data_IF_384598692090
#
_entry.id   IF_384598692090
#
_cell.length_a   1.000
_cell.length_b   1.000
_cell.length_c   1.000
_cell.angle_alpha   90.00
_cell.angle_beta   90.00
_cell.angle_gamma   90.00
#
_symmetry.space_group_name_H-M   'P 1'
#
loop_
_entity.id
_entity.type
_entity.pdbx_description
1 polymer ?
#
# COMPACT_ATOMS: atom_id res chain seq x y z
N UNK A 1 -4.42 15.39 11.70
CA UNK A 1 -3.98 15.24 10.47
C UNK A 1 -4.94 14.69 9.63
N UNK A 2 -5.10 15.39 8.94
CA UNK A 2 -5.90 14.82 7.67
C UNK A 2 -5.58 14.23 6.20
N UNK A 3 -5.44 13.02 6.37
CA UNK A 3 -4.94 12.40 5.08
C UNK A 3 -5.76 12.95 3.59
N UNK A 4 -5.36 13.96 3.47
CA UNK A 4 -6.16 13.73 1.64
C UNK A 4 -4.87 13.13 0.86
N UNK A 5 -6.08 11.99 0.03
CA UNK A 5 -5.27 11.29 -0.97
C UNK A 5 -5.07 12.67 -2.19
N UNK A 6 -3.55 12.37 -2.37
CA UNK A 6 -3.29 13.21 -3.88
C UNK A 6 -3.48 14.88 -2.71
N UNK A 7 -2.73 14.99 -2.09
CA UNK A 7 -2.39 16.69 -1.18
C UNK A 7 -1.98 17.07 -2.16
N UNK A 8 -2.60 18.61 -2.57
CA UNK A 8 -2.19 19.33 -3.81
C UNK A 8 -2.90 19.37 -5.16
N UNK A 9 -3.96 18.20 -5.73
CA UNK A 9 -4.63 17.91 -6.73
C UNK A 9 -6.03 17.99 -6.34
N UNK A 10 -6.77 18.21 -7.78
CA UNK A 10 -8.07 18.58 -7.02
C UNK A 10 -8.92 17.33 -7.95
N UNK A 11 -9.89 16.98 -7.82
CA UNK A 11 -10.24 15.84 -8.25
C UNK A 11 -10.32 15.26 -9.66
N UNK A 12 -10.08 16.77 -10.63
CA UNK A 12 -9.91 16.34 -12.32
C UNK A 12 -8.08 16.37 -12.29
N UNK A 13 -7.79 16.59 -11.48
CA UNK A 13 -6.16 16.54 -11.62
C UNK A 13 -5.51 15.43 -11.48
N UNK A 14 -6.23 14.27 -10.38
CA UNK A 14 -6.46 12.95 -9.87
C UNK A 14 -6.43 12.12 -11.40
N UNK A 15 -7.59 12.38 -11.76
CA UNK A 15 -8.08 11.77 -12.98
C UNK A 15 -7.56 11.54 -14.12
N UNK A 16 -6.74 12.76 -14.47
CA UNK A 16 -5.89 13.34 -15.40
C UNK A 16 -3.96 12.57 -15.39
N UNK A 17 -3.81 12.52 -13.82
CA UNK A 17 -2.62 12.00 -13.58
C UNK A 17 -2.26 10.84 -13.63
N UNK A 18 -3.34 10.22 -12.94
CA UNK A 18 -3.20 8.25 -12.63
C UNK A 18 -2.96 8.13 -14.12
N UNK A 19 -3.66 7.82 -15.05
CA UNK A 19 -3.69 7.00 -16.31
C UNK A 19 -1.98 7.01 -16.78
N UNK A 20 -1.65 8.67 -16.48
CA UNK A 20 -0.25 8.86 -16.83
C UNK A 20 0.75 8.00 -16.44
N UNK A 21 0.29 7.40 -15.49
CA UNK A 21 1.21 6.74 -14.11
C UNK A 21 1.84 7.23 -12.78
N UNK A 22 0.94 8.78 -12.48
CA UNK A 22 0.85 8.73 -11.24
C UNK A 22 0.54 7.62 -10.16
N UNK A 23 1.61 8.08 -9.07
CA UNK A 23 0.78 7.35 -7.78
C UNK A 23 1.77 8.04 -6.85
N UNK A 24 0.98 8.10 -5.76
CA UNK A 24 1.02 9.32 -4.56
C UNK A 24 2.33 8.37 -3.89
N UNK A 25 3.52 8.98 -3.74
CA UNK A 25 4.76 8.61 -3.11
C UNK A 25 4.25 8.10 -1.22
N UNK A 26 5.65 7.00 -1.25
CA UNK A 26 5.08 6.39 0.22
C UNK A 26 4.93 7.31 1.27
N UNK A 27 4.47 7.14 1.92
CA UNK A 27 4.10 8.35 3.23
C UNK A 27 5.36 7.65 4.11
N UNK A 28 5.35 8.73 4.93
CA UNK A 28 6.74 9.07 6.49
C UNK A 28 6.72 7.38 7.12
N UNK A 29 5.66 7.38 7.45
CA UNK A 29 5.41 6.19 8.23
C UNK A 29 5.11 4.79 8.19
N UNK A 30 5.15 4.49 6.59
CA UNK A 30 4.64 3.46 5.70
C UNK A 30 6.22 3.16 5.56
N UNK A 31 6.14 1.68 6.13
CA UNK A 31 7.35 0.55 5.77
C UNK A 31 7.07 0.44 4.22
N UNK A 32 8.49 -0.21 3.53
CA UNK A 32 8.78 -0.46 2.00
C UNK A 32 8.22 -1.07 1.02
N UNK A 33 7.60 -1.99 1.95
CA UNK A 33 6.86 -3.84 1.65
C UNK A 33 5.29 -3.49 1.36
N UNK A 34 4.68 -2.55 2.79
CA UNK A 34 3.47 -2.17 2.71
C UNK A 34 3.03 -0.82 1.48
N UNK A 35 4.05 -0.47 1.09
CA UNK A 35 3.77 0.87 -0.10
C UNK A 35 4.14 -0.15 -1.30
N UNK A 36 5.06 -1.26 -1.28
CA UNK A 36 4.97 -1.87 -2.97
C UNK A 36 3.84 -2.78 -3.24
N UNK A 37 2.99 -3.20 -1.78
CA UNK A 37 1.97 -3.97 -1.99
C UNK A 37 0.73 -2.92 -2.24
N UNK A 38 0.95 -1.77 -1.98
CA UNK A 38 0.04 -0.73 -2.55
C UNK A 38 0.40 -0.20 -4.11
N UNK A 39 1.51 -0.24 -4.58
CA UNK A 39 2.23 -0.15 -6.04
C UNK A 39 1.22 -1.82 -7.00
N UNK A 40 1.34 -2.61 -6.30
CA UNK A 40 0.72 -3.82 -6.85
C UNK A 40 -0.73 -3.91 -7.12
N UNK A 41 -1.64 -2.69 -5.97
CA UNK A 41 -3.04 -2.83 -5.73
C UNK A 41 -3.13 -1.66 -7.23
N UNK A 42 -2.21 -1.19 -7.54
CA UNK A 42 -2.85 0.74 -8.41
C UNK A 42 -2.03 -0.13 -9.78
N UNK A 43 -1.35 -1.28 -9.94
CA UNK A 43 -1.27 -1.81 -11.31
C UNK A 43 -2.52 -1.22 -12.24
N UNK A 44 -1.72 -0.44 -13.61
CA UNK A 44 -2.41 -0.15 -14.87
C UNK A 44 -3.31 -1.26 -15.40
N UNK A 45 -2.65 -2.47 -15.10
CA UNK A 45 -2.79 -4.34 -15.91
C UNK A 45 -3.81 -4.70 -14.88
N UNK A 46 -5.11 -4.75 -15.16
CA UNK A 46 -6.16 -4.75 -13.91
C UNK A 46 -6.17 -6.27 -12.93
N UNK A 47 -5.33 -7.14 -14.51
CA UNK A 47 -5.21 -8.75 -14.19
C UNK A 47 -3.38 -8.69 -13.39
N UNK A 48 -2.89 -8.07 -13.40
CA UNK A 48 -1.74 -7.81 -12.32
C UNK A 48 -2.16 -7.17 -11.09
N UNK A 49 -3.25 -6.97 -10.87
CA UNK A 49 -3.67 -7.04 -9.12
C UNK A 49 -3.65 -7.74 -8.71
N UNK A 50 -3.37 -8.16 -7.08
CA UNK A 50 -3.36 -9.08 -6.31
C UNK A 50 -4.56 -9.31 -5.99
N UNK A 51 -5.14 -10.70 -6.10
CA UNK A 51 -6.01 -10.89 -5.44
C UNK A 51 -6.38 -10.59 -3.94
N UNK A 52 -7.71 -10.43 -3.33
CA UNK A 52 -7.94 -10.44 -2.05
C UNK A 52 -7.25 -11.39 -1.05
N UNK A 53 -7.74 -12.70 -1.62
CA UNK A 53 -7.25 -13.75 -1.03
C UNK A 53 -5.59 -13.49 -0.81
N UNK A 54 -4.40 -13.42 -1.79
CA UNK A 54 -3.53 -13.28 -1.88
C UNK A 54 -3.05 -11.86 -0.58
N UNK A 55 -3.82 -10.61 -0.44
CA UNK A 55 -4.00 -9.56 0.40
C UNK A 55 -3.99 -10.43 1.88
N UNK A 56 -4.92 -10.96 1.82
CA UNK A 56 -5.17 -11.22 3.40
C UNK A 56 -3.41 -12.58 3.94
N UNK A 57 -3.62 -13.23 2.81
CA UNK A 57 -2.69 -14.20 3.26
C UNK A 57 -1.24 -12.96 3.57
N UNK A 58 -1.03 -12.31 2.80
CA UNK A 58 0.12 -11.28 2.99
C UNK A 58 0.34 -10.79 4.58
N UNK A 59 -0.88 -9.93 4.42
CA UNK A 59 -0.88 -9.27 5.72
C UNK A 59 -1.33 -10.34 7.06
N UNK A 60 -1.38 -11.10 6.80
CA UNK A 60 -1.32 -12.36 7.82
C UNK A 60 -0.07 -12.49 8.54
N UNK A 61 1.10 -12.79 7.36
CA UNK A 61 2.48 -13.17 7.82
C UNK A 61 3.22 -11.94 7.99
N UNK A 62 2.44 -10.60 7.38
CA UNK A 62 3.65 -9.39 8.08
C UNK A 62 3.13 -8.81 9.33
N UNK A 63 2.09 -9.24 10.03
CA UNK A 63 1.85 -8.86 11.01
C UNK A 63 2.63 -9.66 12.22
N UNK A 64 2.89 -11.25 11.89
CA UNK A 64 3.54 -12.17 12.79
C UNK A 64 4.76 -11.85 12.33
N UNK A 65 5.26 -11.47 11.52
CA UNK A 65 6.80 -10.95 11.30
C UNK A 65 7.24 -9.89 11.97
N UNK A 66 6.16 -8.97 12.41
CA UNK A 66 6.38 -7.62 12.77
C UNK A 66 6.10 -7.35 14.17
N UNK A 67 5.40 -8.27 15.04
CA UNK A 67 5.61 -8.42 16.58
C UNK A 67 6.69 -8.82 16.91
N UNK A 68 7.20 -8.46 18.15
CA UNK A 68 8.48 -8.83 18.64
C UNK A 68 7.81 -10.02 19.19
N UNK A 69 8.53 -11.27 19.06
CA UNK A 69 8.38 -12.56 19.32
C UNK A 69 8.35 -12.33 20.75
N UNK A 70 7.80 -12.73 21.83
CA UNK A 70 7.95 -12.43 23.38
C UNK A 70 8.98 -13.73 23.67
N UNK A 71 10.24 -13.38 24.04
CA UNK A 71 11.21 -14.80 24.63
C UNK A 71 10.07 -15.04 25.96
N UNK A 72 9.41 -16.44 25.26
CA UNK A 72 9.34 -17.45 26.20
C UNK A 72 10.95 -18.03 27.40
N UNK A 73 10.53 -17.64 28.50
CA UNK A 73 11.45 -17.39 29.31
C UNK A 73 11.37 -18.65 29.99
N UNK A 74 11.65 -19.67 29.87
CA UNK A 74 11.98 -20.91 30.67
C UNK A 74 11.80 -20.71 32.27
#
# INVERSE_FOLDING_TARGET
MRLSLFAGMNNREVLEQVPKGYRMPKPADCSVHMYEIMLQCWDRKEEQRPTFEYLECFFDDYFVSTEPKYKESS
#
